data_IF_404802347251
#
_entry.id   IF_404802347251
#
_cell.length_a   1.000
_cell.length_b   1.000
_cell.length_c   1.000
_cell.angle_alpha   90.00
_cell.angle_beta   90.00
_cell.angle_gamma   90.00
#
_symmetry.space_group_name_H-M   'P 1'
#
loop_
_entity.id
_entity.type
_entity.pdbx_description
1 polymer ?
#
# COMPACT_ATOMS: atom_id res chain seq x y z
N UNK A 1 -17.56 4.24 -4.88
CA UNK A 1 -17.75 2.67 -5.36
C UNK A 1 -17.02 2.50 -6.15
N UNK A 2 -16.51 0.95 -6.28
CA UNK A 2 -15.93 0.37 -7.81
C UNK A 2 -16.64 1.08 -8.79
N UNK A 3 -15.94 0.46 -10.35
CA UNK A 3 -16.95 0.89 -11.30
C UNK A 3 -17.64 -0.36 -12.00
N UNK A 4 -17.49 -1.39 -10.87
CA UNK A 4 -18.56 -2.79 -10.78
C UNK A 4 -19.47 -2.79 -10.20
N UNK A 5 -19.82 -1.90 -8.91
CA UNK A 5 -20.59 -2.08 -7.91
C UNK A 5 -19.82 -2.66 -6.88
N UNK A 6 -20.99 -3.12 -5.57
CA UNK A 6 -20.69 -3.60 -5.20
C UNK A 6 -19.91 -5.51 -4.52
N UNK A 7 -19.02 -5.76 -4.72
CA UNK A 7 -18.31 -7.14 -4.34
C UNK A 7 -18.46 -8.11 -3.71
N UNK A 8 -19.22 -8.99 -4.62
CA UNK A 8 -19.03 -10.82 -3.11
C UNK A 8 -17.92 -11.23 -3.40
N UNK A 9 -17.28 -11.08 -2.02
CA UNK A 9 -15.59 -11.81 -2.04
C UNK A 9 -15.64 -13.13 -2.16
N UNK A 10 -14.93 -13.93 -3.20
CA UNK A 10 -14.91 -15.23 -3.26
C UNK A 10 -14.57 -15.68 -2.40
N UNK A 11 -14.91 -17.35 -1.59
CA UNK A 11 -14.68 -17.79 -0.59
C UNK A 11 -13.62 -18.87 -1.11
N UNK A 12 -12.56 -18.17 -0.91
CA UNK A 12 -11.36 -19.52 -0.85
C UNK A 12 -11.15 -19.65 0.55
N UNK A 13 -9.99 -20.89 1.13
CA UNK A 13 -9.71 -21.53 2.65
C UNK A 13 -9.64 -20.22 3.04
N UNK A 14 -9.23 -18.43 2.72
CA UNK A 14 -9.13 -17.78 3.78
C UNK A 14 -10.89 -17.30 4.29
N UNK A 15 -10.64 -17.61 5.72
CA UNK A 15 -11.96 -17.11 6.19
C UNK A 15 -11.83 -15.87 6.18
N UNK A 16 -13.47 -15.09 5.89
CA UNK A 16 -13.73 -13.85 5.77
C UNK A 16 -13.91 -13.23 7.37
N UNK A 17 -12.93 -12.45 6.75
CA UNK A 17 -12.17 -11.23 8.11
C UNK A 17 -11.21 -11.71 9.17
N UNK A 18 -10.37 -12.89 8.40
CA UNK A 18 -9.63 -13.49 9.22
C UNK A 18 -8.44 -12.02 9.41
N UNK A 19 -7.46 -11.69 10.54
CA UNK A 19 -6.63 -10.61 10.37
C UNK A 19 -5.33 -11.35 9.84
N UNK A 20 -4.31 -10.67 9.08
CA UNK A 20 -3.07 -11.40 8.59
C UNK A 20 -2.39 -10.88 9.84
N UNK A 21 -1.33 -11.50 10.01
CA UNK A 21 -0.12 -11.57 11.02
C UNK A 21 0.16 -10.03 11.36
N UNK A 22 0.94 -9.31 11.90
CA UNK A 22 1.57 -8.08 11.80
C UNK A 22 2.86 -8.60 11.49
N UNK A 23 3.89 -7.52 10.60
CA UNK A 23 5.07 -7.85 10.50
C UNK A 23 6.10 -6.75 10.78
N UNK A 24 7.34 -7.21 11.19
CA UNK A 24 8.18 -6.46 11.44
C UNK A 24 9.09 -6.31 10.13
N UNK A 25 10.18 -5.40 10.12
CA UNK A 25 10.39 -4.52 8.97
C UNK A 25 11.43 -4.02 9.72
N UNK A 26 12.89 -4.41 9.55
CA UNK A 26 14.16 -3.52 10.03
C UNK A 26 14.75 -2.23 9.36
N UNK A 27 14.87 -0.87 9.41
CA UNK A 27 15.37 -0.37 9.31
C UNK A 27 16.87 -0.39 8.51
N UNK A 28 17.32 0.02 7.88
CA UNK A 28 18.72 -0.04 7.56
C UNK A 28 19.38 1.13 7.92
N UNK A 29 19.36 1.47 9.34
CA UNK A 29 19.99 2.92 9.80
C UNK A 29 21.73 1.96 9.89
N UNK A 30 22.69 2.78 9.29
CA UNK A 30 24.07 2.83 8.72
C UNK A 30 24.25 2.88 10.34
N UNK A 31 24.83 1.82 10.87
CA UNK A 31 25.74 1.32 12.24
C UNK A 31 26.66 2.38 13.08
N UNK A 32 26.24 3.78 13.00
CA UNK A 32 26.89 4.61 13.86
C UNK A 32 25.61 5.17 15.20
N UNK A 33 26.64 4.42 16.48
CA UNK A 33 26.46 4.47 17.55
C UNK A 33 24.96 3.41 18.39
N UNK A 34 25.92 3.61 19.53
CA UNK A 34 24.82 2.25 20.44
C UNK A 34 23.92 3.08 20.94
N UNK A 35 22.98 3.21 20.21
CA UNK A 35 21.67 3.62 20.60
C UNK A 35 20.26 2.82 20.97
N UNK A 36 20.17 2.29 22.82
CA UNK A 36 19.31 1.10 22.47
C UNK A 36 18.02 0.81 21.97
N UNK A 37 17.54 2.17 21.28
CA UNK A 37 16.23 1.90 20.98
C UNK A 37 16.57 2.51 19.47
N UNK A 38 16.40 1.41 18.58
CA UNK A 38 16.67 1.36 17.21
C UNK A 38 14.96 1.48 16.58
N UNK A 39 14.75 2.77 15.70
CA UNK A 39 13.34 2.29 14.98
C UNK A 39 13.42 0.97 13.88
N UNK A 40 11.97 0.82 13.98
CA UNK A 40 11.71 -0.19 12.94
C UNK A 40 10.23 -0.20 12.36
N UNK A 41 10.04 -0.78 11.70
CA UNK A 41 8.16 -0.34 10.84
C UNK A 41 7.73 -1.81 11.33
N UNK A 42 6.57 -1.94 11.65
CA UNK A 42 5.83 -2.63 12.14
C UNK A 42 4.25 -2.51 10.49
N UNK A 43 4.14 -3.42 9.89
CA UNK A 43 3.43 -3.65 9.16
C UNK A 43 1.74 -4.16 9.83
N UNK A 44 0.72 -4.00 10.10
CA UNK A 44 -0.26 -4.10 10.19
C UNK A 44 -1.81 -4.50 8.70
N UNK A 45 -2.14 -5.34 9.06
CA UNK A 45 -3.57 -5.35 8.65
C UNK A 45 -4.57 -5.35 9.57
N UNK A 46 -5.49 -4.02 8.54
CA UNK A 46 -6.51 -3.38 9.09
C UNK A 46 -7.79 -3.65 8.68
N UNK A 47 -8.87 -3.76 9.49
CA UNK A 47 -10.38 -3.71 8.65
C UNK A 47 -10.93 -2.11 9.01
N UNK A 48 -12.32 -1.72 8.86
CA UNK A 48 -13.55 -0.65 9.38
C UNK A 48 -13.34 -1.49 10.62
N UNK A 49 -13.99 -1.93 10.95
CA UNK A 49 -14.54 -2.64 12.25
C UNK A 49 -12.49 -2.36 13.16
N UNK A 50 -11.80 -2.68 13.25
CA UNK A 50 -10.33 -2.51 13.37
C UNK A 50 -10.01 -1.05 13.39
N UNK A 51 -10.18 -0.33 13.00
CA UNK A 51 -10.04 0.90 12.41
C UNK A 51 -10.98 1.94 13.40
N UNK A 52 -11.89 1.71 13.63
CA UNK A 52 -12.80 2.25 13.71
C UNK A 52 -12.42 2.48 15.72
N UNK A 53 -12.28 1.80 16.09
CA UNK A 53 -12.01 1.74 18.16
C UNK A 53 -10.85 2.69 17.75
N UNK A 54 -9.91 3.12 17.06
CA UNK A 54 -8.79 3.87 17.21
C UNK A 54 -9.05 5.03 16.82
N UNK A 55 -9.07 6.12 17.66
CA UNK A 55 -9.60 7.53 17.62
C UNK A 55 -8.64 8.14 16.46
N UNK A 56 -8.84 9.17 15.60
CA UNK A 56 -8.12 9.85 14.79
C UNK A 56 -7.41 9.30 13.44
N UNK A 57 -7.14 8.13 13.91
CA UNK A 57 -6.42 6.93 12.69
C UNK A 57 -7.37 7.52 11.31
N UNK A 58 -8.42 7.21 11.12
CA UNK A 58 -9.47 7.37 9.76
C UNK A 58 -9.22 8.67 9.34
N UNK A 59 -9.41 9.86 10.21
CA UNK A 59 -9.44 10.84 9.89
C UNK A 59 -7.74 11.39 9.19
N UNK A 60 -6.63 10.82 10.19
CA UNK A 60 -5.64 11.04 9.70
C UNK A 60 -4.95 10.44 8.07
N UNK A 61 -5.61 9.44 7.90
CA UNK A 61 -5.15 8.95 6.70
C UNK A 61 -6.07 9.45 5.25
N UNK A 62 -6.98 9.85 5.94
CA UNK A 62 -8.11 10.05 4.96
C UNK A 62 -7.71 12.00 4.62
N UNK A 63 -6.56 12.38 5.64
CA UNK A 63 -6.04 13.72 4.98
C UNK A 63 -4.91 13.89 4.64
N UNK A 64 -4.27 12.36 4.76
CA UNK A 64 -3.35 12.40 3.71
C UNK A 64 -3.27 11.85 2.31
N UNK A 65 -4.75 10.91 2.29
CA UNK A 65 -4.73 10.39 0.86
C UNK A 65 -5.29 11.71 0.20
N UNK A 66 -6.41 12.60 0.85
CA UNK A 66 -6.75 13.77 0.49
C UNK A 66 -5.80 15.43 -0.03
N UNK A 67 -4.72 15.35 0.66
CA UNK A 67 -3.87 16.19 0.42
C UNK A 67 -2.82 15.47 -1.14
N UNK A 68 -3.02 14.00 -1.07
CA UNK A 68 -2.00 13.84 -2.60
C UNK A 68 -3.42 13.61 -3.83
N UNK A 69 -4.49 13.62 -3.63
CA UNK A 69 -5.47 13.79 -4.59
C UNK A 69 -5.50 15.26 -5.00
N UNK A 70 -5.13 16.25 -4.14
CA UNK A 70 -5.44 17.87 -4.17
C UNK A 70 -3.81 18.29 -4.63
N UNK A 71 -2.76 17.33 -4.61
CA UNK A 71 -1.44 17.78 -5.08
C UNK A 71 -2.04 17.28 -7.02
N UNK A 72 -3.05 16.10 -7.33
CA UNK A 72 -3.21 16.12 -8.91
C UNK A 72 -2.36 15.60 -9.58
N UNK A 73 -1.15 14.41 -8.86
CA UNK A 73 -0.11 13.91 -9.59
C UNK A 73 -0.09 12.78 -9.59
N UNK A 74 -0.78 12.00 -9.34
CA UNK A 74 -0.34 10.62 -8.65
C UNK A 74 -1.80 9.81 -8.97
N UNK A 75 -2.62 10.30 -8.33
CA UNK A 75 -4.01 9.60 -8.14
C UNK A 75 -5.33 10.60 -9.55
N UNK A 76 -6.12 9.89 -10.34
CA UNK A 76 -6.95 10.08 -11.50
C UNK A 76 -8.11 10.90 -10.72
N UNK A 77 -8.19 11.24 -9.40
CA UNK A 77 -9.88 11.51 -8.82
C UNK A 77 -9.55 13.09 -8.75
N UNK A 78 -10.45 13.58 -8.66
CA UNK A 78 -10.04 15.31 -8.94
C UNK A 78 -11.20 15.71 -7.90
N UNK A 79 -12.31 15.11 -7.33
CA UNK A 79 -13.08 15.30 -5.85
C UNK A 79 -12.58 15.20 -5.03
N UNK A 80 -12.85 16.36 -3.91
CA UNK A 80 -12.64 16.97 -2.78
C UNK A 80 -12.47 15.43 -2.04
N UNK A 81 -11.67 15.14 -1.06
CA UNK A 81 -11.69 13.90 0.00
C UNK A 81 -12.29 14.21 0.99
N UNK A 82 -13.78 13.33 1.11
CA UNK A 82 -14.31 13.42 2.66
C UNK A 82 -13.78 12.29 3.59
N UNK A 83 -14.04 11.90 4.53
CA UNK A 83 -13.61 11.06 5.58
C UNK A 83 -14.65 9.65 5.45
N UNK A 84 -15.74 10.02 4.64
CA UNK A 84 -16.75 9.09 4.42
C UNK A 84 -16.50 8.61 2.88
N UNK A 85 -15.94 9.13 1.94
CA UNK A 85 -15.73 9.22 0.47
C UNK A 85 -14.32 8.28 0.91
N UNK A 86 -13.38 8.34 1.77
CA UNK A 86 -12.07 8.17 2.03
C UNK A 86 -12.22 6.34 2.52
N UNK A 87 -13.08 6.46 3.88
CA UNK A 87 -13.73 5.16 4.54
C UNK A 87 -14.18 4.22 3.14
N UNK A 88 -15.17 4.56 2.48
CA UNK A 88 -15.92 3.66 1.48
C UNK A 88 -15.21 3.08 0.62
N UNK A 89 -14.03 4.07 -0.27
CA UNK A 89 -13.10 3.79 -0.97
C UNK A 89 -12.10 3.08 -0.42
N UNK A 90 -11.37 3.26 0.08
CA UNK A 90 -9.73 2.92 0.67
C UNK A 90 -10.24 2.18 2.07
N UNK A 91 -11.19 1.28 2.89
CA UNK A 91 -11.66 0.40 3.41
C UNK A 91 -12.77 -0.48 2.69
N UNK A 92 -13.07 -0.28 1.21
CA UNK A 92 -13.65 -1.14 0.58
C UNK A 92 -12.98 -2.79 0.78
N UNK A 93 -12.11 -3.18 0.87
CA UNK A 93 -11.16 -4.30 1.33
C UNK A 93 -10.12 -4.43 2.51
N UNK A 94 -9.16 -5.16 1.96
CA UNK A 94 -8.07 -5.60 2.81
C UNK A 94 -7.15 -3.83 2.87
N UNK A 95 -7.09 -3.24 4.13
CA UNK A 95 -5.94 -2.27 4.02
C UNK A 95 -4.96 -2.47 5.12
N UNK A 96 -3.64 -1.94 5.03
CA UNK A 96 -2.31 -2.40 5.84
C UNK A 96 -1.84 -0.93 6.00
N UNK A 97 -1.11 -0.88 7.39
CA UNK A 97 -1.05 0.43 7.70
C UNK A 97 0.44 0.28 8.56
N UNK A 98 1.21 0.71 8.02
CA UNK A 98 2.99 0.98 8.55
C UNK A 98 3.03 1.98 9.22
N UNK A 99 3.68 1.61 10.37
CA UNK A 99 3.53 2.11 11.83
C UNK A 99 5.38 1.90 12.45
N UNK A 100 6.29 3.07 12.29
CA UNK A 100 7.27 3.02 13.14
C UNK A 100 7.37 2.90 14.34
N UNK A 101 7.64 2.08 14.96
CA UNK A 101 7.75 1.79 15.92
C UNK A 101 9.25 1.95 16.59
N UNK A 102 9.93 2.05 17.92
CA UNK A 102 10.91 2.50 18.76
C UNK A 102 11.14 0.89 19.60
N UNK A 103 12.46 0.44 20.04
CA UNK A 103 12.47 -0.62 20.98
C UNK A 103 13.79 -1.29 20.31
N UNK A 104 13.85 -2.73 21.11
CA UNK A 104 15.03 -3.85 20.70
C UNK A 104 13.87 -4.92 19.74
N UNK A 105 14.45 -5.22 18.07
CA UNK A 105 13.91 -6.35 17.81
C UNK A 105 14.93 -7.78 17.85
N UNK A 106 14.57 -8.50 18.67
CA UNK A 106 15.44 -9.96 18.15
C UNK A 106 15.30 -10.85 16.52
N UNK A 107 14.72 -9.98 15.80
CA UNK A 107 14.98 -10.35 14.33
C UNK A 107 15.75 -9.66 13.29
N UNK A 108 16.81 -10.13 12.73
CA UNK A 108 17.27 -10.00 11.84
C UNK A 108 16.67 -10.12 10.29
N UNK A 109 15.71 -10.28 9.92
CA UNK A 109 15.34 -10.68 9.09
C UNK A 109 13.94 -9.91 8.94
N UNK A 110 13.86 -8.85 7.43
CA UNK A 110 12.36 -8.57 7.10
C UNK A 110 11.05 -9.43 7.06
N UNK A 111 9.87 -8.63 7.62
CA UNK A 111 8.86 -9.23 7.05
C UNK A 111 8.66 -10.60 8.19
N UNK A 112 9.15 -10.27 9.43
CA UNK A 112 9.09 -11.34 10.43
C UNK A 112 7.86 -10.89 11.18
N UNK A 113 7.45 -12.38 11.39
CA UNK A 113 5.82 -12.32 12.05
C UNK A 113 5.64 -11.88 13.62
N UNK A 114 4.56 -11.11 14.12
CA UNK A 114 4.89 -10.13 15.29
C UNK A 114 3.30 -10.09 15.97
N UNK A 115 3.54 -10.30 17.50
CA UNK A 115 1.57 -10.48 18.20
C UNK A 115 2.03 -9.15 17.94
N UNK A 116 2.57 -7.51 17.84
CA UNK A 116 2.34 -6.79 18.18
C UNK A 116 1.81 -5.96 17.63
N UNK A 117 0.45 -5.27 17.94
CA UNK A 117 -0.86 -4.59 17.96
C UNK A 117 -0.68 -2.78 16.99
N UNK A 118 -1.74 -2.75 16.27
CA UNK A 118 -1.35 -1.43 15.82
C UNK A 118 -1.04 -0.13 16.99
N UNK A 119 -1.84 -0.79 18.17
CA UNK A 119 -1.77 0.62 19.52
C UNK A 119 -0.99 0.64 20.00
N UNK A 120 0.04 -1.03 20.24
CA UNK A 120 1.24 -0.97 20.72
C UNK A 120 2.53 -0.07 19.82
N UNK A 121 2.43 -0.98 18.99
CA UNK A 121 3.17 -0.36 18.12
C UNK A 121 3.21 1.47 17.88
N UNK A 122 2.45 2.04 18.03
CA UNK A 122 1.77 3.66 17.97
C UNK A 122 2.55 3.89 19.78
N UNK A 123 2.48 3.40 20.40
CA UNK A 123 2.76 3.65 21.98
C UNK A 123 2.20 5.05 22.03
N UNK A 124 1.10 5.02 22.56
CA UNK A 124 0.61 6.22 22.69
C UNK A 124 0.91 7.95 21.77
N UNK A 125 1.88 7.51 20.83
CA UNK A 125 1.73 8.79 20.06
C UNK A 125 0.73 9.31 19.04
N UNK A 126 0.90 10.35 18.31
CA UNK A 126 0.20 10.83 17.62
C UNK A 126 0.54 10.37 16.11
N UNK A 127 -0.74 9.78 15.52
CA UNK A 127 -0.79 9.51 14.02
C UNK A 127 0.35 9.65 12.99
N UNK A 128 0.26 11.08 12.75
CA UNK A 128 1.43 12.02 12.31
C UNK A 128 2.92 11.66 12.35
N UNK A 129 3.00 11.26 13.44
CA UNK A 129 4.20 11.12 14.45
C UNK A 129 4.55 9.60 13.91
N UNK A 130 3.46 8.70 13.70
CA UNK A 130 4.66 7.00 13.99
C UNK A 130 3.83 6.62 12.67
N UNK A 131 2.81 7.31 11.84
CA UNK A 131 2.52 6.24 10.78
C UNK A 131 3.18 6.86 9.79
N UNK A 132 3.58 5.93 9.11
CA UNK A 132 4.86 5.96 8.19
C UNK A 132 4.25 5.55 6.09
N UNK A 133 3.71 5.04 6.07
CA UNK A 133 2.51 4.63 5.24
C UNK A 133 1.80 3.49 5.38
N UNK A 134 0.65 3.81 4.31
CA UNK A 134 -0.65 2.82 3.80
C UNK A 134 -1.18 2.92 2.72
N UNK A 135 -1.38 0.87 2.50
CA UNK A 135 -1.94 0.95 1.13
C UNK A 135 -3.32 -0.01 1.33
N UNK A 136 -4.13 -0.13 0.31
CA UNK A 136 -4.70 -1.02 0.34
C UNK A 136 -4.79 -2.50 -0.72
N UNK A 137 -5.60 -3.64 -0.65
CA UNK A 137 -5.40 -4.53 -1.50
C UNK A 137 -6.69 -5.08 -2.03
N UNK A 138 -7.18 -4.78 -3.41
CA UNK A 138 -8.62 -4.99 -3.70
C UNK A 138 -8.29 -5.84 -4.99
N UNK A 139 -9.60 -6.73 -5.54
CA UNK A 139 -9.82 -6.95 -6.58
C UNK A 139 -9.67 -5.84 -7.61
N UNK A 140 -9.12 -6.43 -8.56
CA UNK A 140 -9.49 -5.18 -10.07
C UNK A 140 -10.50 -5.59 -10.25
N UNK A 141 -11.02 -6.75 -10.74
CA UNK A 141 -11.80 -6.94 -11.28
C UNK A 141 -12.82 -8.20 -10.86
N UNK A 142 -14.07 -7.95 -10.91
CA UNK A 142 -15.15 -8.89 -10.19
C UNK A 142 -15.15 -10.55 -10.73
N UNK A 143 -15.75 -11.13 -9.84
CA UNK A 143 -16.13 -12.52 -10.43
C UNK A 143 -14.68 -13.64 -10.44
N UNK A 144 -14.57 -14.03 -11.87
CA UNK A 144 -13.92 -14.95 -12.44
C UNK A 144 -12.53 -14.50 -12.57
N UNK A 145 -12.21 -12.68 -12.00
CA UNK A 145 -10.94 -12.14 -12.20
C UNK A 145 -10.48 -11.53 -11.28
N UNK A 146 -10.99 -11.80 -10.00
CA UNK A 146 -11.12 -11.31 -8.48
C UNK A 146 -9.70 -12.10 -8.15
N UNK A 147 -8.73 -12.86 -8.74
CA UNK A 147 -7.37 -13.46 -8.59
C UNK A 147 -6.67 -11.99 -8.82
N UNK A 148 -7.15 -11.36 -9.65
CA UNK A 148 -6.17 -10.54 -10.08
C UNK A 148 -6.42 -9.07 -9.06
N UNK A 149 -4.96 -8.96 -8.52
CA UNK A 149 -5.36 -8.09 -7.20
C UNK A 149 -4.78 -6.63 -7.87
N UNK A 150 -5.58 -5.49 -7.49
CA UNK A 150 -5.19 -3.78 -7.66
C UNK A 150 -4.83 -3.50 -6.07
N UNK A 151 -3.66 -2.96 -5.69
CA UNK A 151 -3.13 -1.94 -4.57
C UNK A 151 -2.47 -0.39 -5.26
N UNK A 152 -2.89 0.17 -4.08
CA UNK A 152 -1.83 1.27 -3.93
C UNK A 152 -1.18 1.90 -2.88
N UNK A 153 0.04 2.05 -2.53
CA UNK A 153 0.82 2.29 -1.41
C UNK A 153 0.96 3.72 -1.35
N UNK A 154 0.41 4.24 -0.23
CA UNK A 154 1.06 5.90 0.10
C UNK A 154 2.18 5.19 1.23
N UNK A 155 3.54 6.31 0.82
CA UNK A 155 4.56 6.62 2.06
C UNK A 155 4.25 7.79 2.50
N UNK A 156 4.29 8.42 3.77
CA UNK A 156 4.23 9.54 3.93
C UNK A 156 5.88 9.72 4.19
N UNK A 157 6.16 10.59 3.44
CA UNK A 157 7.86 10.97 3.29
C UNK A 157 7.89 11.92 5.08
N UNK A 158 8.99 10.87 5.21
CA UNK A 158 9.80 11.42 6.63
C UNK A 158 11.56 11.18 6.62
N UNK A 159 11.98 12.83 6.53
CA UNK A 159 13.32 12.64 6.66
C UNK A 159 14.23 11.54 6.84
N UNK A 160 13.77 10.70 7.30
CA UNK A 160 14.79 9.44 8.35
C UNK A 160 14.54 8.13 7.49
N UNK A 161 13.16 7.87 6.99
CA UNK A 161 12.75 6.55 6.33
C UNK A 161 12.61 6.44 5.13
N UNK A 162 13.95 6.36 4.25
CA UNK A 162 14.13 6.48 2.81
C UNK A 162 13.81 4.69 2.06
N UNK A 163 13.76 4.19 3.31
CA UNK A 163 14.21 2.46 2.87
C UNK A 163 12.58 1.65 3.31
N UNK A 164 11.55 2.44 2.98
CA UNK A 164 10.10 1.60 3.48
C UNK A 164 9.94 0.98 2.50
N UNK A 165 9.66 -0.67 1.79
CA UNK A 165 9.98 -0.94 0.83
C UNK A 165 9.33 -2.01 1.08
N UNK A 166 7.66 -2.20 0.13
CA UNK A 166 6.71 -2.99 0.30
C UNK A 166 5.42 -2.66 -0.07
N UNK A 167 4.64 -2.72 -0.62
CA UNK A 167 3.94 -4.45 -1.43
C UNK A 167 2.86 -4.50 -2.82
N UNK A 168 2.46 -5.29 -3.48
CA UNK A 168 2.55 -5.51 -4.94
C UNK A 168 1.38 -5.04 -5.27
N UNK A 169 1.37 -4.22 -6.88
CA UNK A 169 0.57 -3.32 -7.51
C UNK A 169 0.76 -3.83 -8.52
N UNK A 170 -0.65 -4.23 -9.07
CA UNK A 170 -1.01 -4.34 -10.71
C UNK A 170 -1.95 -3.02 -10.46
N UNK A 171 -1.33 -2.36 -11.83
CA UNK A 171 -1.97 -1.03 -11.50
C UNK A 171 -1.32 0.09 -12.96
N UNK A 172 -2.29 0.88 -12.95
CA UNK A 172 -1.91 2.64 -13.94
C UNK A 172 -1.50 3.16 -13.21
N UNK A 173 -0.12 3.37 -13.18
CA UNK A 173 0.90 4.32 -12.59
C UNK A 173 1.54 5.12 -13.88
N UNK A 174 0.67 6.29 -13.24
CA UNK A 174 1.83 7.81 -13.83
C UNK A 174 3.08 7.71 -13.53
N UNK A 175 4.46 8.42 -14.50
CA UNK A 175 5.84 8.55 -14.60
C UNK A 175 5.89 9.74 -13.21
N UNK A 176 5.56 9.04 -11.47
CA UNK A 176 6.92 10.02 -11.20
C UNK A 176 8.12 9.25 -10.81
N UNK A 177 9.03 10.31 -11.18
CA UNK A 177 10.59 9.70 -10.84
C UNK A 177 10.80 8.70 -10.09
N UNK A 178 10.24 8.73 -9.06
CA UNK A 178 10.84 7.99 -7.86
C UNK A 178 10.23 6.52 -7.75
N UNK A 179 8.59 6.28 -7.84
CA UNK A 179 8.28 5.44 -8.05
C UNK A 179 7.94 4.37 -8.99
N UNK A 180 8.27 4.91 -10.14
CA UNK A 180 8.98 4.03 -11.50
C UNK A 180 10.07 3.03 -11.52
N UNK A 181 10.73 3.43 -10.63
CA UNK A 181 12.06 2.58 -10.35
C UNK A 181 12.21 1.70 -9.32
N UNK A 182 11.07 1.99 -8.33
CA UNK A 182 10.77 0.90 -6.97
C UNK A 182 9.97 -0.14 -7.66
N UNK A 183 9.13 0.16 -8.47
CA UNK A 183 8.11 -1.42 -8.95
C UNK A 183 9.31 -2.31 -9.78
N UNK A 184 10.09 -1.84 -10.62
CA UNK A 184 11.03 -2.22 -11.43
C UNK A 184 12.14 -3.12 -10.70
N UNK A 185 12.65 -2.32 -9.55
CA UNK A 185 13.40 -3.18 -8.54
C UNK A 185 12.67 -4.01 -7.44
N UNK A 186 11.69 -4.17 -7.48
CA UNK A 186 10.39 -4.88 -6.65
C UNK A 186 10.18 -6.19 -7.76
N UNK A 187 10.82 -6.11 -8.80
CA UNK A 187 10.71 -7.04 -10.20
C UNK A 187 9.10 -7.52 -10.84
N UNK A 188 8.32 -5.99 -10.11
CA UNK A 188 7.51 -5.45 -11.74
C UNK A 188 7.74 -6.17 -12.84
N UNK A 189 7.00 -6.39 -13.63
CA UNK A 189 7.07 -6.39 -15.41
C UNK A 189 6.31 -5.21 -16.03
N UNK A 190 6.08 -4.07 -16.84
CA UNK A 190 5.63 -3.41 -17.71
C UNK A 190 4.89 -4.05 -18.67
N UNK A 191 3.71 -4.72 -18.50
CA UNK A 191 2.38 -5.03 -19.64
C UNK A 191 2.63 -3.67 -20.80
N UNK A 192 2.17 -2.67 -20.26
CA UNK A 192 2.17 -2.15 -21.18
C UNK A 192 2.14 -0.62 -21.30
N UNK A 193 1.94 0.56 -22.11
CA UNK A 193 1.72 1.53 -22.08
C UNK A 193 0.56 2.40 -22.68
N UNK A 194 -0.25 3.32 -22.00
CA UNK A 194 -1.39 3.95 -22.21
C UNK A 194 -0.84 5.80 -22.46
N UNK A 195 -0.83 5.91 -23.85
CA UNK A 195 -0.42 7.22 -24.37
C UNK A 195 -1.65 7.94 -23.62
N UNK A 196 -1.10 9.54 -23.08
CA UNK A 196 -1.89 10.24 -22.64
C UNK A 196 -3.04 10.17 -21.69
N UNK A 197 -2.73 9.04 -20.42
CA UNK A 197 -4.03 8.39 -19.61
C UNK A 197 -4.41 9.42 -18.87
N UNK A 198 -3.39 10.21 -18.57
CA UNK A 198 -3.92 11.07 -17.21
C UNK A 198 -3.65 12.57 -17.66
N UNK A 199 -4.92 13.33 -17.09
CA UNK A 199 -4.35 14.73 -17.08
C UNK A 199 -4.28 15.35 -15.70
N UNK A 200 -3.01 15.62 -15.03
CA UNK A 200 -2.45 15.61 -14.11
C UNK A 200 -1.83 16.98 -14.03
N UNK A 201 -1.65 17.41 -12.61
CA UNK A 201 -1.47 18.99 -12.71
C UNK A 201 0.32 18.88 -13.13
N UNK A 202 0.90 20.14 -13.41
CA UNK A 202 1.98 20.14 -13.66
C UNK A 202 2.71 20.56 -12.23
N UNK A 203 4.20 20.26 -12.22
CA UNK A 203 4.93 20.61 -10.91
C UNK A 203 5.39 22.13 -11.09
N UNK A 204 5.45 22.85 -11.90
CA UNK A 204 5.40 24.32 -11.64
C UNK A 204 3.89 25.04 -11.07
N UNK A 205 2.66 24.06 -11.08
CA UNK A 205 1.83 24.79 -10.61
C UNK A 205 0.76 25.54 -11.83
N UNK A 206 1.26 25.61 -12.88
CA UNK A 206 0.60 26.01 -13.81
C UNK A 206 -0.32 25.44 -15.06
N UNK A 207 -1.51 24.91 -14.22
CA UNK A 207 -1.96 24.25 -15.42
C UNK A 207 -1.90 22.83 -15.21
N UNK A 208 -2.04 22.13 -16.45
CA UNK A 208 -2.40 20.25 -16.29
C UNK A 208 -1.93 19.90 -17.74
N UNK A 209 -1.30 18.61 -17.36
CA UNK A 209 -0.74 18.16 -18.75
C UNK A 209 -1.13 16.50 -18.85
N UNK A 210 -1.26 16.26 -20.49
CA UNK A 210 -1.49 14.52 -20.26
C UNK A 210 0.18 13.87 -20.17
N UNK A 211 -0.29 12.98 -19.14
CA UNK A 211 0.79 12.00 -18.89
C UNK A 211 0.43 11.02 -19.27
N UNK A 212 1.67 10.10 -19.85
CA UNK A 212 1.33 8.37 -20.12
C UNK A 212 1.11 7.71 -19.01
N UNK A 213 0.56 6.37 -19.07
CA UNK A 213 0.48 5.53 -17.92
C UNK A 213 1.23 3.92 -18.48
N UNK A 214 1.69 3.23 -17.39
CA UNK A 214 2.15 2.45 -17.52
C UNK A 214 1.22 1.08 -16.53
N UNK A 215 1.16 0.24 -17.47
CA UNK A 215 0.58 -0.69 -16.98
C UNK A 215 1.77 -2.34 -16.04
N UNK A 216 1.71 -2.31 -14.97
CA UNK A 216 2.37 -3.06 -14.10
C UNK A 216 1.78 -4.34 -13.54
N UNK A 217 2.70 -5.87 -13.43
CA UNK A 217 2.05 -6.51 -12.66
C UNK A 217 3.18 -7.25 -12.67
N UNK A 218 2.70 -7.88 -11.66
CA UNK A 218 4.11 -9.48 -10.84
C UNK A 218 2.97 -10.66 -10.66
N UNK A 219 3.53 -12.23 -10.89
CA UNK A 219 3.38 -13.18 -10.31
C UNK A 219 3.34 -13.41 -8.89
N UNK A 220 2.24 -13.94 -8.32
CA UNK A 220 2.59 -14.16 -6.83
C UNK A 220 2.71 -16.28 -6.56
N UNK A 221 2.69 -16.64 -8.18
CA UNK A 221 3.00 -18.48 -8.37
C UNK A 221 4.43 -18.38 -8.73
N UNK A 222 4.88 -19.28 -7.64
CA UNK A 222 6.22 -19.98 -7.88
C UNK A 222 6.08 -20.05 -9.42
N UNK A 223 7.69 -19.92 -9.83
CA UNK A 223 7.76 -20.49 -11.14
C UNK A 223 7.69 -21.93 -11.21
N UNK A 224 7.68 -22.83 -10.54
CA UNK A 224 7.89 -24.28 -10.65
C UNK A 224 6.44 -24.72 -10.76
N UNK A 225 5.72 -23.67 -10.23
CA UNK A 225 4.38 -24.36 -10.57
C UNK A 225 3.76 -23.82 -11.39
N UNK A 226 3.99 -22.71 -12.11
CA UNK A 226 3.75 -22.02 -13.09
C UNK A 226 4.31 -23.35 -14.97
N UNK A 227 5.55 -23.79 -14.56
CA UNK A 227 5.78 -24.83 -15.44
C UNK A 227 5.12 -26.13 -15.19
N UNK A 228 4.56 -26.43 -14.27
CA UNK A 228 3.40 -27.70 -14.30
C UNK A 228 2.05 -27.69 -14.91
N UNK A 229 1.66 -26.56 -14.82
CA UNK A 229 0.55 -26.17 -15.43
C UNK A 229 1.08 -26.09 -17.69
N UNK A 230 1.88 -24.94 -17.70
CA UNK A 230 2.25 -25.52 -18.67
C UNK A 230 2.53 -27.17 -19.91
N UNK A 231 3.07 -27.74 -18.86
CA UNK A 231 3.10 -29.40 -19.41
C UNK A 231 1.97 -30.25 -19.67
N UNK A 232 0.66 -29.94 -18.66
CA UNK A 232 -0.63 -30.52 -19.18
C UNK A 232 -1.53 -29.73 -19.79
N UNK A 233 -1.11 -28.75 -20.64
CA UNK A 233 -1.94 -28.84 -21.98
C UNK A 233 -1.05 -28.79 -22.91
N UNK A 234 -0.21 -29.54 -23.34
CA UNK A 234 0.27 -29.97 -24.13
C UNK A 234 0.38 -31.53 -24.07
#
# INVERSE_FOLDING_TARGET
>A
MSAYGTFTRSTGDYQLGAILPSTIWCTNVSSSNNTPDRPYITIHHVTLTNALPAPGLISHLASVFGAVVEEGRTYPQEDVITVDSFEKYFFAEDVFIAVQAMGTINSEKDASVTSLTLDEARNGREWETCVVGFYYVKPNYPGRSSHVSHSFAYVVQKSSLTDVHGLPVFGVLYPSHTLHLLWERLGFTKAGRIPQAGRLKRLDGKGEEYVDAWVIYKSFVEEDDAKAQDQQVN
#
